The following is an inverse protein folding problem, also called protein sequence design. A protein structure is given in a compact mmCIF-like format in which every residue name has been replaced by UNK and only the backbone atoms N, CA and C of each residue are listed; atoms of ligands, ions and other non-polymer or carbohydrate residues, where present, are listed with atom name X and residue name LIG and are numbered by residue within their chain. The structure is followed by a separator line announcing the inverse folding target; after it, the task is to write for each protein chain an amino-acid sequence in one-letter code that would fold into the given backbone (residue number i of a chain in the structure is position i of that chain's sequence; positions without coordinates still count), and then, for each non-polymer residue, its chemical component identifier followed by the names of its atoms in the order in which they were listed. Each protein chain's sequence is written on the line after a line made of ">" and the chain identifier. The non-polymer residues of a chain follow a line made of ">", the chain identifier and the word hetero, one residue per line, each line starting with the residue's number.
data_IF_335230461446
#
_entry.id   IF_335230461446
#
_cell.length_a   1.000
_cell.length_b   1.000
_cell.length_c   1.000
_cell.angle_alpha   90.00
_cell.angle_beta   90.00
_cell.angle_gamma   90.00
#
_symmetry.space_group_name_H-M   'P 1'
#
loop_
_entity.id
_entity.type
_entity.pdbx_description
1 polymer ?
#
# COMPACT_ATOMS: atom_id res chain seq x y z
N UNK A 1 -4.73 -4.22 9.00
CA UNK A 1 -3.42 -4.46 7.57
C UNK A 1 -4.21 -3.82 6.62
N UNK A 2 -3.61 -3.37 5.52
CA UNK A 2 -3.30 -2.08 4.57
C UNK A 2 -3.30 -3.15 3.38
N UNK A 3 -4.37 -2.55 2.74
CA UNK A 3 -4.42 -3.59 1.03
C UNK A 3 -4.03 -2.22 0.12
N UNK A 4 -2.74 -2.76 -0.99
CA UNK A 4 -2.69 -1.65 -1.47
C UNK A 4 -1.98 -2.63 -2.84
N UNK A 5 -2.28 -1.62 -4.09
CA UNK A 5 -2.20 -2.37 -5.29
C UNK A 5 -0.98 -1.42 -5.61
N UNK A 6 -0.27 -2.49 -7.03
CA UNK A 6 0.75 -1.76 -7.67
C UNK A 6 0.72 -0.98 -8.17
N UNK A 7 2.21 -0.24 -7.85
CA UNK A 7 1.92 1.41 -8.41
C UNK A 7 1.26 2.85 -7.42
N UNK A 8 0.53 1.93 -6.47
CA UNK A 8 0.34 3.39 -5.49
C UNK A 8 0.64 3.03 -4.26
N UNK A 9 0.60 4.37 -3.54
CA UNK A 9 1.12 5.01 -2.49
C UNK A 9 0.79 4.47 -1.47
N UNK A 10 1.18 4.07 -0.41
CA UNK A 10 0.23 3.74 1.01
C UNK A 10 1.00 4.90 2.12
N UNK A 11 0.07 5.47 2.59
CA UNK A 11 0.53 6.50 3.69
C UNK A 11 0.87 6.00 4.96
N UNK A 12 1.14 6.20 5.92
CA UNK A 12 1.49 6.08 7.09
C UNK A 12 1.49 7.13 7.89
N UNK A 13 0.71 7.13 8.94
CA UNK A 13 0.80 8.54 9.57
C UNK A 13 0.71 7.93 11.10
N UNK A 14 1.64 8.86 12.43
CA UNK A 14 1.29 8.63 13.83
C UNK A 14 1.42 10.15 14.38
N UNK A 15 0.40 10.12 15.16
CA UNK A 15 0.69 11.08 15.75
C UNK A 15 1.57 11.01 17.05
N UNK A 16 2.57 11.56 17.76
CA UNK A 16 3.32 11.69 19.17
C UNK A 16 3.79 12.81 19.68
N UNK A 17 3.41 12.84 21.33
CA UNK A 17 3.86 13.91 21.65
C UNK A 17 4.17 13.19 22.89
N UNK A 18 5.00 14.03 23.25
CA UNK A 18 5.88 14.04 24.61
C UNK A 18 5.46 15.25 25.15
N UNK A 19 5.29 14.31 26.92
CA UNK A 19 4.63 15.52 27.92
C UNK A 19 5.18 16.37 27.90
N UNK A 20 6.39 15.94 27.84
CA UNK A 20 7.17 17.39 28.81
C UNK A 20 8.12 18.38 27.66
N UNK A 21 7.90 18.05 26.54
CA UNK A 21 8.08 18.67 25.62
C UNK A 21 9.58 18.53 24.67
N UNK A 22 10.04 17.19 25.21
CA UNK A 22 11.62 17.01 24.69
C UNK A 22 11.57 16.04 23.22
N UNK A 23 12.80 16.44 22.59
CA UNK A 23 12.98 15.46 21.47
C UNK A 23 12.72 13.95 21.16
N UNK A 24 11.87 13.45 20.20
CA UNK A 24 11.36 11.97 20.14
C UNK A 24 11.76 11.74 18.31
N UNK A 25 11.99 10.60 18.80
CA UNK A 25 12.94 9.87 17.63
C UNK A 25 11.78 8.92 16.77
N UNK A 26 11.66 9.10 15.36
CA UNK A 26 10.64 8.59 14.93
C UNK A 26 11.62 7.36 13.66
N UNK A 27 11.51 6.54 13.86
CA UNK A 27 12.05 5.47 13.36
C UNK A 27 11.26 4.23 12.25
N UNK A 28 10.95 4.03 10.77
CA UNK A 28 10.29 3.70 10.18
C UNK A 28 11.24 1.98 9.49
N UNK A 29 10.87 1.02 9.95
CA UNK A 29 11.62 -0.24 9.38
C UNK A 29 9.71 -1.03 8.70
N UNK A 30 11.18 -1.33 7.38
CA UNK A 30 9.98 -2.23 5.92
C UNK A 30 10.94 -3.34 6.29
N UNK A 31 9.45 -4.65 6.37
CA UNK A 31 10.42 -5.60 6.51
C UNK A 31 11.50 -5.85 7.47
N UNK A 32 11.47 -5.45 8.59
CA UNK A 32 12.76 -5.20 9.29
C UNK A 32 14.47 -4.47 9.43
N UNK A 33 14.16 -3.66 8.13
CA UNK A 33 14.77 -2.73 7.53
C UNK A 33 14.93 -1.41 7.74
N UNK A 34 15.66 -0.39 7.99
CA UNK A 34 15.42 0.79 8.01
C UNK A 34 14.96 2.04 6.95
N UNK A 35 13.81 1.83 6.78
CA UNK A 35 13.62 2.76 6.04
C UNK A 35 13.96 4.16 6.05
N UNK A 36 13.19 4.80 6.98
CA UNK A 36 13.21 6.17 7.43
C UNK A 36 13.11 7.06 8.77
N UNK A 37 14.19 7.35 9.12
CA UNK A 37 14.02 7.86 10.81
C UNK A 37 14.16 9.43 10.26
N UNK A 38 13.57 10.09 11.78
CA UNK A 38 14.35 11.46 11.58
C UNK A 38 13.77 11.50 13.90
N UNK A 39 14.52 12.88 14.10
CA UNK A 39 13.84 13.59 15.14
C UNK A 39 13.87 14.60 15.20
N UNK A 40 12.44 15.09 16.79
CA UNK A 40 11.68 16.32 16.63
C UNK A 40 11.31 16.84 17.57
N UNK A 41 11.48 17.95 18.30
CA UNK A 41 11.12 18.84 19.69
C UNK A 41 9.75 18.53 20.15
N UNK A 42 8.74 17.65 19.42
CA UNK A 42 7.46 17.06 19.91
C UNK A 42 6.26 17.94 18.99
N UNK A 43 5.66 16.81 18.62
CA UNK A 43 4.49 17.32 18.42
C UNK A 43 3.73 17.05 16.58
N UNK A 44 4.81 17.16 16.06
CA UNK A 44 5.32 16.72 14.60
C UNK A 44 4.20 15.69 14.15
N UNK A 45 3.69 15.24 13.50
CA UNK A 45 2.57 14.03 12.49
C UNK A 45 3.69 13.46 11.36
N UNK A 46 4.98 12.38 11.92
CA UNK A 46 5.99 12.03 10.76
C UNK A 46 4.58 11.35 9.57
N UNK A 47 4.99 11.29 7.92
CA UNK A 47 4.85 10.75 7.38
C UNK A 47 5.70 9.91 6.34
N UNK A 48 5.32 8.71 6.63
CA UNK A 48 5.85 7.94 5.50
C UNK A 48 5.31 7.43 4.08
N UNK A 49 6.22 7.98 2.95
CA UNK A 49 5.09 7.28 1.74
C UNK A 49 5.73 5.99 1.26
N UNK A 50 5.22 5.02 1.36
CA UNK A 50 5.31 4.20 0.49
C UNK A 50 5.14 3.58 -0.46
N UNK A 51 5.90 3.69 -1.12
CA UNK A 51 5.70 3.62 -3.09
C UNK A 51 6.16 1.77 -3.64
N UNK A 52 5.84 1.27 -3.43
CA UNK A 52 5.38 -0.11 -4.03
C UNK A 52 5.45 -0.72 -5.60
N UNK A 53 6.45 -0.51 -6.18
CA UNK A 53 7.17 -1.03 -7.62
C UNK A 53 6.90 -2.54 -7.85
N UNK A 54 6.77 -3.01 -9.10
CA UNK A 54 6.74 -4.24 -9.74
C UNK A 54 8.31 -4.84 -10.07
N UNK A 55 9.13 -3.46 -10.44
CA UNK A 55 10.63 -3.66 -10.77
C UNK A 55 11.60 -3.09 -10.34
N UNK A 56 12.57 -3.16 -10.00
CA UNK A 56 13.87 -3.04 -9.71
C UNK A 56 14.93 -1.64 -10.72
N UNK A 57 13.41 -0.85 -10.99
CA UNK A 57 13.86 0.28 -11.76
C UNK A 57 14.67 1.55 -10.56
N UNK A 58 16.02 1.15 -10.92
CA UNK A 58 17.20 2.14 -9.99
C UNK A 58 16.54 3.05 -10.11
N UNK A 59 15.73 4.35 -9.12
CA UNK A 59 15.78 5.33 -9.40
C UNK A 59 17.02 5.93 -8.36
N UNK A 60 18.19 6.43 -9.14
CA UNK A 60 18.98 7.52 -8.39
C UNK A 60 18.44 8.85 -7.98
N UNK A 61 17.70 8.50 -6.98
CA UNK A 61 16.89 9.95 -6.68
C UNK A 61 18.49 10.65 -4.77
N UNK A 62 18.72 11.45 -5.09
CA UNK A 62 19.89 11.59 -4.63
C UNK A 62 20.11 11.22 -3.03
N UNK A 63 20.72 12.30 -2.66
CA UNK A 63 21.41 11.68 -1.02
C UNK A 63 20.20 11.71 0.30
N UNK A 64 19.58 11.62 -0.06
CA UNK A 64 17.97 11.64 0.96
C UNK A 64 16.72 11.04 0.62
N UNK A 65 16.98 9.84 -0.27
CA UNK A 65 15.84 9.23 -1.21
C UNK A 65 16.53 7.60 -1.45
N UNK A 66 15.78 6.94 -0.45
CA UNK A 66 16.39 5.33 -0.48
C UNK A 66 14.95 5.02 -1.20
N UNK A 67 15.69 4.47 -2.51
CA UNK A 67 14.54 3.60 -3.30
C UNK A 67 14.07 1.77 -2.50
N UNK A 68 13.13 1.86 -1.33
CA UNK A 68 13.09 0.52 -1.04
C UNK A 68 12.70 -0.55 -2.29
N UNK A 69 13.33 -1.42 -2.45
CA UNK A 69 13.04 -2.38 -3.32
C UNK A 69 12.25 -3.86 -2.91
N UNK A 70 10.85 -3.21 -2.36
CA UNK A 70 10.36 -4.48 -1.77
C UNK A 70 9.90 -5.80 -3.02
N UNK A 71 10.44 -6.96 -2.90
CA UNK A 71 9.89 -8.32 -3.68
C UNK A 71 8.89 -8.65 -3.85
N UNK A 72 8.55 -8.88 -4.71
CA UNK A 72 6.94 -9.03 -4.86
C UNK A 72 6.29 -10.26 -4.26
N UNK A 73 6.07 -10.61 -3.20
CA UNK A 73 5.05 -12.36 -2.66
C UNK A 73 4.99 -11.88 -1.31
N UNK A 74 5.89 -10.64 -0.58
CA UNK A 74 6.27 -10.79 0.75
C UNK A 74 4.59 -10.21 1.45
N UNK A 75 4.44 -10.37 2.60
CA UNK A 75 3.55 -9.80 3.60
C UNK A 75 4.60 -8.61 4.27
N UNK A 76 4.34 -7.33 3.48
CA UNK A 76 5.45 -6.12 3.75
C UNK A 76 4.79 -5.87 5.40
N UNK A 77 5.91 -6.00 6.24
CA UNK A 77 5.52 -5.63 7.78
C UNK A 77 5.89 -4.23 7.61
N UNK A 78 5.40 -2.83 7.88
CA UNK A 78 5.90 -1.92 8.06
C UNK A 78 5.91 -1.61 9.99
N UNK A 79 6.72 -1.11 10.43
CA UNK A 79 6.90 -1.10 11.66
C UNK A 79 7.14 0.55 11.99
N UNK A 80 6.90 1.30 12.90
CA UNK A 80 7.06 2.11 13.77
C UNK A 80 7.77 2.59 14.48
N UNK A 81 9.12 2.39 14.99
CA UNK A 81 9.18 2.79 16.40
C UNK A 81 9.49 4.36 16.78
N UNK A 82 9.04 4.63 17.90
CA UNK A 82 8.92 6.21 18.40
C UNK A 82 9.89 5.83 19.81
N UNK A 83 10.80 6.74 19.88
CA UNK A 83 11.94 6.29 21.25
C UNK A 83 11.48 7.98 21.44
N UNK A 84 11.33 8.01 22.70
CA UNK A 84 11.57 9.48 23.87
C UNK A 84 12.51 9.56 24.51
N UNK A 85 13.18 10.90 24.86
CA UNK A 85 13.81 11.40 25.13
C UNK A 85 15.42 10.52 26.69
N UNK A 86 14.20 9.82 27.57
CA UNK A 86 14.04 8.66 28.31
C UNK A 86 14.60 7.47 27.96
N UNK A 87 14.48 7.39 26.66
CA UNK A 87 14.57 5.95 26.23
C UNK A 87 13.37 4.76 25.88
N UNK A 88 12.24 5.70 26.71
CA UNK A 88 10.91 4.65 25.77
C UNK A 88 10.77 4.52 24.97
N UNK A 89 10.07 2.95 24.22
CA UNK A 89 9.88 2.71 22.55
C UNK A 89 8.61 2.92 22.78
N UNK A 90 7.79 3.51 21.58
CA UNK A 90 6.96 2.83 21.73
C UNK A 90 6.96 2.22 20.01
N UNK A 91 5.78 0.85 19.49
CA UNK A 91 6.24 0.40 18.77
C UNK A 91 4.62 0.42 17.86
N UNK A 92 4.54 1.17 16.69
CA UNK A 92 3.13 0.30 15.95
C UNK A 92 3.57 -0.60 14.53
N UNK A 93 2.83 -1.40 14.46
CA UNK A 93 3.25 -2.14 12.72
C UNK A 93 2.06 -2.24 11.83
N UNK A 94 2.17 -2.42 10.89
CA UNK A 94 1.20 -2.85 9.70
C UNK A 94 1.91 -3.64 9.15
N UNK A 95 1.00 -4.78 8.61
CA UNK A 95 0.86 -5.52 7.81
C UNK A 95 -0.14 -5.17 5.81
N UNK A 96 1.03 -4.62 5.15
CA UNK A 96 0.35 -4.22 3.94
C UNK A 96 0.31 -5.56 2.65
N UNK A 97 -0.38 -6.33 2.43
CA UNK A 97 -0.63 -6.99 1.21
C UNK A 97 -0.64 -6.53 0.10
N UNK A 98 0.14 -6.37 -0.75
CA UNK A 98 0.04 -6.13 -2.68
C UNK A 98 -0.76 -7.27 -3.33
N UNK A 99 -1.93 -6.63 -4.00
CA UNK A 99 -2.52 -7.12 -4.48
C UNK A 99 -2.66 -6.51 -6.17
N UNK A 100 -2.60 -7.53 -7.21
CA UNK A 100 -3.14 -6.86 -8.84
C UNK A 100 -4.43 -6.21 -8.70
N UNK A 101 -4.86 -5.04 -8.99
CA UNK A 101 -5.73 -4.67 -9.39
C UNK A 101 -6.09 -5.31 -11.01
N UNK A 102 -7.49 -6.52 -10.40
CA UNK A 102 -8.33 -6.66 -11.86
C UNK A 102 -7.33 -8.34 -11.78
N UNK A 103 -6.69 -9.05 -10.62
CA UNK A 103 -6.28 -10.46 -10.34
C UNK A 103 -7.84 -10.37 -9.14
N UNK A 104 -8.57 -11.07 -10.16
CA UNK A 104 -10.17 -11.37 -9.62
C UNK A 104 -10.20 -13.17 -9.04
N UNK A 105 -9.37 -13.76 -9.76
CA UNK A 105 -8.95 -15.34 -9.09
C UNK A 105 -7.70 -15.81 -8.18
N UNK A 106 -6.96 -14.54 -7.70
CA UNK A 106 -5.70 -14.89 -7.00
C UNK A 106 -4.79 -15.58 -8.05
N UNK A 107 -4.57 -15.89 -8.93
CA UNK A 107 -3.44 -16.63 -9.56
C UNK A 107 -2.08 -15.62 -9.71
N UNK A 108 -2.14 -14.49 -9.22
CA UNK A 108 -0.91 -13.95 -9.16
C UNK A 108 -0.70 -13.26 -10.92
N UNK A 109 -2.03 -13.13 -11.67
CA UNK A 109 -2.07 -12.35 -13.07
C UNK A 109 -2.99 -11.96 -13.27
N UNK A 110 -3.14 -10.67 -13.92
CA UNK A 110 -3.99 -9.92 -14.25
C UNK A 110 -4.24 -10.33 -15.88
N UNK A 111 -5.08 -11.91 -16.07
CA UNK A 111 -4.83 -12.40 -17.23
C UNK A 111 -6.03 -12.64 -17.66
N UNK A 112 -6.56 -13.61 -18.59
CA UNK A 112 -7.72 -14.34 -19.60
C UNK A 112 -8.69 -14.47 -18.21
N UNK A 113 -8.05 -15.70 -17.38
CA UNK A 113 -9.11 -15.89 -16.63
C UNK A 113 -9.60 -15.00 -15.48
N UNK A 114 -9.05 -13.75 -15.25
CA UNK A 114 -9.62 -12.29 -14.35
C UNK A 114 -10.62 -12.33 -15.47
N UNK A 115 -10.48 -11.53 -16.47
CA UNK A 115 -10.77 -11.26 -18.01
C UNK A 115 -12.77 -12.29 -17.94
N UNK A 116 -12.36 -13.46 -17.57
CA UNK A 116 -13.84 -14.51 -17.88
C UNK A 116 -14.53 -13.58 -16.63
N UNK A 117 -14.18 -13.67 -15.20
CA UNK A 117 -14.96 -13.23 -14.03
C UNK A 117 -15.54 -11.84 -13.82
N UNK A 118 -14.81 -11.07 -14.47
CA UNK A 118 -15.41 -9.38 -14.86
C UNK A 118 -16.21 -9.74 -15.61
N UNK A 119 -16.35 -9.76 -17.10
CA UNK A 119 -17.30 -10.34 -17.91
C UNK A 119 -18.54 -11.68 -17.37
N UNK A 120 -18.43 -12.03 -16.60
CA UNK A 120 -19.72 -12.62 -15.56
C UNK A 120 -20.38 -11.90 -15.10
N UNK A 121 -19.57 -10.68 -14.51
CA UNK A 121 -20.47 -9.74 -13.85
C UNK A 121 -21.00 -8.10 -14.10
N UNK A 122 -20.47 -7.93 -15.42
CA UNK A 122 -20.74 -6.47 -16.58
C UNK A 122 -22.01 -6.42 -16.22
N UNK A 123 -21.93 -5.21 -15.97
CA UNK A 123 -23.52 -4.96 -15.92
C UNK A 123 -24.56 -4.82 -14.83
N UNK A 124 -23.58 -5.11 -14.05
CA UNK A 124 -24.62 -5.47 -12.50
C UNK A 124 -24.29 -4.38 -11.95
N UNK A 125 -24.58 -3.84 -10.65
CA UNK A 125 -24.60 -2.91 -9.84
C UNK A 125 -25.35 -3.55 -8.24
N UNK A 126 -25.06 -2.76 -7.00
CA UNK A 126 -24.79 -2.86 -5.91
C UNK A 126 -26.84 -3.62 -5.61
N UNK A 127 -27.71 -3.80 -6.72
CA UNK A 127 -28.93 -3.68 -6.36
C UNK A 127 -29.11 -5.27 -7.00
N UNK A 128 -28.22 -5.78 -7.92
CA UNK A 128 -27.76 -7.02 -8.34
C UNK A 128 -27.53 -8.02 -7.61
N UNK A 129 -28.01 -9.36 -7.71
CA UNK A 129 -27.85 -10.13 -6.76
C UNK A 129 -26.05 -10.97 -7.04
N UNK A 130 -25.69 -10.68 -8.11
CA UNK A 130 -24.50 -10.81 -8.55
C UNK A 130 -23.51 -9.60 -8.39
N UNK A 131 -24.00 -9.05 -7.88
CA UNK A 131 -22.77 -7.65 -7.72
C UNK A 131 -22.01 -8.35 -6.31
N UNK A 132 -20.68 -7.69 -6.87
CA UNK A 132 -19.39 -8.26 -5.80
C UNK A 132 -19.04 -6.38 -6.25
N UNK A 133 -18.68 -5.99 -5.10
CA UNK A 133 -17.55 -4.53 -4.82
C UNK A 133 -16.11 -4.63 -5.65
N UNK A 134 -16.14 -6.22 -5.27
CA UNK A 134 -14.31 -6.27 -5.95
C UNK A 134 -14.31 -6.18 -7.61
N UNK A 135 -15.13 -5.99 -8.24
CA UNK A 135 -15.19 -5.73 -9.79
C UNK A 135 -15.71 -4.10 -9.91
N UNK A 136 -15.91 -3.46 -9.16
CA UNK A 136 -16.25 -1.92 -9.03
C UNK A 136 -15.26 -1.26 -8.62
N UNK A 137 -14.44 -0.95 -9.63
CA UNK A 137 -12.92 -0.46 -9.48
C UNK A 137 -13.05 0.95 -9.47
N UNK A 138 -13.99 1.39 -10.06
CA UNK A 138 -14.02 3.15 -9.91
C UNK A 138 -14.83 3.45 -8.75
N UNK A 139 -15.81 2.78 -7.87
CA UNK A 139 -16.93 3.22 -6.53
C UNK A 139 -17.97 3.67 -7.23
N UNK A 140 -18.25 3.81 -8.10
CA UNK A 140 -19.42 4.28 -8.84
C UNK A 140 -20.87 3.45 -8.42
N UNK A 141 -21.02 2.15 -7.67
CA UNK A 141 -21.73 0.98 -7.09
C UNK A 141 -22.35 0.28 -8.23
N UNK A 142 -21.34 0.38 -9.47
CA UNK A 142 -21.78 -0.34 -10.86
C UNK A 142 -20.26 -0.82 -11.29
N UNK A 143 -20.82 -2.13 -12.00
CA UNK A 143 -19.70 -2.74 -13.09
C UNK A 143 -19.59 -2.53 -14.46
N UNK A 144 -19.46 -1.19 -14.56
CA UNK A 144 -19.29 -0.94 -16.01
C UNK A 144 -18.35 -0.41 -17.11
N UNK A 145 -18.32 0.24 -18.04
CA UNK A 145 -16.96 0.37 -18.92
C UNK A 145 -15.49 1.04 -18.03
N UNK A 146 -16.16 2.12 -17.65
CA UNK A 146 -15.33 2.59 -16.67
C UNK A 146 -13.97 1.81 -15.52
N UNK A 147 -14.54 0.97 -14.98
CA UNK A 147 -14.23 -0.27 -14.42
C UNK A 147 -13.38 -1.07 -15.63
N UNK A 148 -13.85 -1.49 -16.66
CA UNK A 148 -12.98 -2.28 -17.90
C UNK A 148 -11.89 -1.17 -18.00
N UNK A 149 -12.19 -0.05 -17.97
CA UNK A 149 -11.20 0.88 -18.55
C UNK A 149 -9.67 0.76 -17.71
N UNK A 150 -10.19 0.55 -16.01
CA UNK A 150 -9.25 0.43 -14.78
C UNK A 150 -8.74 -0.56 -15.40
N UNK A 151 -9.72 -1.76 -14.96
CA UNK A 151 -8.93 -3.48 -15.66
C UNK A 151 -7.83 -3.63 -16.66
N UNK A 152 -8.59 -3.30 -17.59
CA UNK A 152 -7.33 -3.62 -18.86
C UNK A 152 -6.19 -2.27 -19.09
N UNK A 153 -5.95 -1.50 -17.99
CA UNK A 153 -4.56 -0.71 -17.66
C UNK A 153 -3.53 -1.85 -16.83
N UNK A 154 -4.27 -2.83 -16.06
CA UNK A 154 -3.44 -4.10 -16.05
C UNK A 154 -3.61 -5.04 -16.20
N UNK A 155 -4.08 -5.40 -17.33
CA UNK A 155 -4.31 -6.82 -18.42
C UNK A 155 -2.42 -6.95 -18.68
N UNK A 156 -2.33 -7.92 -18.76
CA UNK A 156 -0.99 -8.97 -19.12
C UNK A 156 0.16 -8.67 -17.67
N UNK A 157 0.13 -8.39 -16.61
CA UNK A 157 0.50 -8.15 -15.56
C UNK A 157 0.67 -9.03 -14.74
N UNK A 158 1.93 -9.75 -14.48
CA UNK A 158 2.18 -10.93 -13.82
C UNK A 158 2.91 -10.55 -12.64
N UNK A 159 2.66 -11.01 -11.28
CA UNK A 159 3.68 -10.45 -10.03
C UNK A 159 4.75 -11.77 -10.52
#
# INVERSE_FOLDING_TARGET
>A
VVISSMGSTVKFTVDATDPEGDEITYAWTVNGELAHWFSSLSGETPMLNLELKSSAERFEYGPWSWPLIVNRTDLINVVLTVTGSDGTELARSWSVIMGLVGDFDGDDTVGFSDFLLFAGVFGSNSASTSWDPKFDLDGDDSVGFTDFLIFVQYFGISL
#
